data_IF_977178728864
#
_entry.id   IF_977178728864
#
_cell.length_a   1.000
_cell.length_b   1.000
_cell.length_c   1.000
_cell.angle_alpha   90.00
_cell.angle_beta   90.00
_cell.angle_gamma   90.00
#
_symmetry.space_group_name_H-M   'P 1'
#
loop_
_entity.id
_entity.type
_entity.pdbx_description
1 polymer ?
#
# COMPACT_ATOMS: atom_id res chain seq x y z
N UNK A 1 -20.20 -77.98 16.74
CA UNK A 1 -21.71 -78.33 17.11
C UNK A 1 -22.32 -76.80 16.86
N UNK A 2 -22.98 -76.57 15.57
CA UNK A 2 -23.95 -75.35 14.94
C UNK A 2 -25.13 -76.22 14.97
N UNK A 3 -26.07 -75.62 14.75
CA UNK A 3 -26.56 -74.04 14.25
C UNK A 3 -27.66 -73.59 15.02
N UNK A 4 -28.19 -72.39 14.74
CA UNK A 4 -28.84 -71.85 14.10
C UNK A 4 -29.53 -69.91 13.97
N UNK A 5 -29.46 -69.31 13.52
CA UNK A 5 -30.18 -69.06 12.09
C UNK A 5 -31.15 -68.43 11.90
N UNK A 6 -31.65 -67.24 11.69
CA UNK A 6 -32.66 -66.50 11.14
C UNK A 6 -32.19 -65.09 10.56
N UNK A 7 -33.23 -64.26 9.21
CA UNK A 7 -32.59 -63.97 8.74
C UNK A 7 -33.29 -63.01 7.93
N UNK A 8 -32.69 -61.91 6.96
CA UNK A 8 -33.69 -61.33 5.99
C UNK A 8 -34.70 -60.21 6.19
N UNK A 9 -34.99 -59.18 6.01
CA UNK A 9 -35.10 -58.52 4.40
C UNK A 9 -35.90 -57.01 4.23
N UNK A 10 -35.69 -56.11 3.34
CA UNK A 10 -36.63 -55.03 3.32
C UNK A 10 -36.88 -55.85 1.72
N UNK A 11 -37.74 -54.23 1.26
CA UNK A 11 -38.79 -53.34 1.32
C UNK A 11 -40.18 -53.27 0.62
N UNK A 12 -41.22 -52.37 0.09
CA UNK A 12 -40.96 -51.37 -0.78
C UNK A 12 -41.54 -50.11 -1.21
N UNK A 13 -41.63 -49.37 -2.23
CA UNK A 13 -41.48 -47.58 -2.60
C UNK A 13 -42.54 -47.51 -2.89
N UNK A 14 -42.08 -46.02 -2.70
CA UNK A 14 -44.22 -45.55 -3.66
C UNK A 14 -43.84 -44.17 -4.55
N UNK A 15 -43.05 -44.22 -5.76
CA UNK A 15 -43.44 -43.61 -6.69
C UNK A 15 -43.71 -41.97 -7.22
N UNK A 16 -42.94 -41.32 -7.58
CA UNK A 16 -42.76 -40.03 -8.52
C UNK A 16 -44.25 -39.42 -8.74
N UNK A 17 -44.12 -38.10 -8.89
CA UNK A 17 -44.88 -37.42 -9.92
C UNK A 17 -43.72 -35.67 -10.13
N UNK A 18 -43.11 -36.07 -11.12
CA UNK A 18 -42.97 -34.39 -11.87
C UNK A 18 -44.08 -34.08 -12.66
N UNK A 19 -44.69 -32.44 -12.64
CA UNK A 19 -45.24 -32.12 -13.74
C UNK A 19 -44.77 -30.69 -14.16
N UNK A 20 -44.76 -30.29 -15.86
CA UNK A 20 -44.54 -29.63 -16.30
C UNK A 20 -45.44 -28.51 -16.97
N UNK A 21 -45.47 -27.31 -16.76
CA UNK A 21 -46.54 -26.36 -16.98
C UNK A 21 -45.21 -25.44 -17.20
N UNK A 22 -44.34 -24.31 -17.88
CA UNK A 22 -45.17 -23.60 -19.36
C UNK A 22 -45.81 -22.87 -18.97
N UNK A 23 -45.32 -21.48 -18.93
CA UNK A 23 -45.90 -20.27 -19.07
C UNK A 23 -45.55 -19.26 -20.64
N UNK A 24 -46.34 -19.27 -21.49
CA UNK A 24 -45.86 -18.68 -22.57
C UNK A 24 -46.37 -16.94 -22.44
N UNK A 25 -45.68 -15.68 -22.23
CA UNK A 25 -45.93 -14.63 -22.51
C UNK A 25 -45.05 -14.00 -23.69
N UNK A 26 -45.84 -13.56 -24.88
CA UNK A 26 -45.85 -13.24 -25.58
C UNK A 26 -45.82 -11.24 -26.15
N UNK A 27 -44.46 -10.56 -26.43
CA UNK A 27 -44.24 -9.18 -26.88
C UNK A 27 -45.82 -8.42 -27.04
N UNK A 28 -45.36 -7.44 -26.44
CA UNK A 28 -45.14 -6.15 -27.17
C UNK A 28 -44.01 -5.13 -26.70
N UNK A 29 -43.33 -4.13 -27.58
CA UNK A 29 -43.13 -3.21 -28.72
C UNK A 29 -43.39 -1.78 -27.68
N UNK A 30 -42.27 -1.09 -27.85
CA UNK A 30 -42.11 0.01 -27.78
C UNK A 30 -42.31 0.83 -26.72
N UNK A 31 -42.09 1.76 -25.70
CA UNK A 31 -41.25 2.45 -26.14
C UNK A 31 -40.53 3.29 -24.93
N UNK A 32 -39.79 4.68 -25.19
CA UNK A 32 -39.34 5.21 -24.28
C UNK A 32 -37.66 4.85 -23.74
N UNK A 33 -36.44 5.62 -24.69
CA UNK A 33 -35.84 6.84 -23.48
C UNK A 33 -34.77 5.97 -22.56
N UNK A 34 -33.28 6.03 -23.07
CA UNK A 34 -32.62 7.05 -22.01
C UNK A 34 -32.07 6.93 -20.88
N UNK A 35 -31.46 5.97 -20.33
CA UNK A 35 -31.01 5.78 -19.12
C UNK A 35 -29.70 4.45 -19.02
N UNK A 36 -28.90 4.37 -19.84
CA UNK A 36 -27.64 3.87 -20.52
C UNK A 36 -26.61 4.40 -20.19
N UNK A 37 -26.11 5.70 -20.12
CA UNK A 37 -25.03 6.70 -20.53
C UNK A 37 -24.00 6.63 -19.98
N UNK A 38 -24.68 6.96 -18.24
CA UNK A 38 -24.10 7.36 -16.75
C UNK A 38 -23.53 6.26 -15.85
N UNK A 39 -23.60 4.87 -16.47
CA UNK A 39 -22.22 3.98 -15.99
C UNK A 39 -20.81 3.98 -16.13
N UNK A 40 -21.13 3.59 -17.77
CA UNK A 40 -19.91 3.22 -18.34
C UNK A 40 -18.33 4.04 -17.61
N UNK A 41 -19.20 5.09 -18.04
CA UNK A 41 -17.43 7.00 -17.46
C UNK A 41 -16.92 6.66 -16.52
N UNK A 42 -17.78 6.18 -15.09
CA UNK A 42 -17.37 6.25 -14.11
C UNK A 42 -16.51 4.56 -13.73
N UNK A 43 -16.52 3.53 -14.34
CA UNK A 43 -15.81 2.37 -13.87
C UNK A 43 -14.52 2.52 -14.60
N UNK A 44 -14.54 2.94 -15.91
CA UNK A 44 -13.12 3.32 -16.80
C UNK A 44 -12.36 4.35 -16.13
N UNK A 45 -12.63 5.51 -15.52
CA UNK A 45 -11.88 6.50 -14.77
C UNK A 45 -11.44 5.75 -13.56
N UNK A 46 -11.83 5.24 -12.85
CA UNK A 46 -11.58 4.46 -11.38
C UNK A 46 -10.61 3.15 -11.74
N UNK A 47 -10.63 2.74 -12.91
CA UNK A 47 -9.25 1.64 -13.37
C UNK A 47 -8.30 2.71 -13.86
N UNK A 48 -8.39 3.36 -14.61
CA UNK A 48 -7.43 4.18 -15.23
C UNK A 48 -6.54 4.88 -14.35
N UNK A 49 -7.36 5.76 -13.01
CA UNK A 49 -6.44 5.87 -11.89
C UNK A 49 -5.52 5.10 -10.68
N UNK A 50 -6.35 3.90 -10.57
CA UNK A 50 -5.56 2.99 -9.90
C UNK A 50 -4.32 2.19 -10.43
N UNK A 51 -4.45 2.06 -11.64
CA UNK A 51 -3.01 1.94 -12.52
C UNK A 51 -1.93 2.66 -12.64
N UNK A 52 -2.54 4.08 -12.86
CA UNK A 52 -1.51 5.60 -12.99
C UNK A 52 -0.61 5.57 -11.56
N UNK A 53 -1.63 5.02 -10.49
CA UNK A 53 -0.58 4.64 -9.09
C UNK A 53 -0.03 3.96 -8.86
N UNK A 54 -0.38 2.70 -9.31
CA UNK A 54 0.64 1.55 -9.56
C UNK A 54 1.83 1.74 -9.80
N UNK A 55 1.54 2.06 -11.13
CA UNK A 55 2.64 2.45 -12.44
C UNK A 55 3.62 3.76 -11.54
N UNK A 56 3.42 4.37 -10.79
CA UNK A 56 4.39 5.65 -10.18
C UNK A 56 4.82 5.04 -9.35
N UNK A 57 4.36 4.49 -8.37
CA UNK A 57 5.33 3.83 -6.93
C UNK A 57 5.84 2.47 -7.76
N UNK A 58 5.57 1.92 -8.93
CA UNK A 58 6.35 0.79 -9.35
C UNK A 58 7.77 1.72 -10.28
N UNK A 59 7.72 2.59 -11.03
CA UNK A 59 8.33 3.05 -11.81
C UNK A 59 9.53 3.53 -10.71
N UNK A 60 9.19 3.89 -9.48
CA UNK A 60 9.90 4.66 -8.10
C UNK A 60 10.97 3.16 -7.97
N UNK A 61 10.00 2.31 -7.31
CA UNK A 61 11.15 1.00 -7.17
C UNK A 61 11.74 0.67 -8.05
N UNK A 62 11.22 0.48 -9.38
CA UNK A 62 12.79 -0.12 -10.04
C UNK A 62 13.48 0.79 -10.24
N UNK A 63 13.51 2.17 -10.68
CA UNK A 63 14.76 3.36 -10.39
C UNK A 63 15.28 2.81 -9.45
N UNK A 64 14.87 2.65 -7.85
CA UNK A 64 15.81 2.08 -6.90
C UNK A 64 16.87 0.90 -7.37
N UNK A 65 16.05 0.11 -7.75
CA UNK A 65 16.75 -1.22 -7.71
C UNK A 65 17.59 -1.50 -8.96
N UNK A 66 17.68 -0.40 -10.01
CA UNK A 66 18.13 -0.31 -10.89
C UNK A 66 19.24 0.66 -10.64
N UNK A 67 19.58 1.57 -9.48
CA UNK A 67 20.49 2.23 -9.67
C UNK A 67 21.58 1.31 -8.45
N UNK A 68 22.83 0.84 -9.03
CA UNK A 68 24.08 0.53 -8.42
C UNK A 68 24.29 1.10 -7.20
N UNK A 69 23.84 2.22 -6.55
CA UNK A 69 23.90 2.71 -5.07
C UNK A 69 22.71 2.13 -3.71
N UNK A 70 21.56 2.13 -4.88
CA UNK A 70 20.28 1.81 -3.97
C UNK A 70 20.12 0.02 -3.66
N UNK A 71 20.22 -0.67 -4.80
CA UNK A 71 20.37 -1.84 -5.31
C UNK A 71 20.60 -2.84 -3.72
N UNK A 72 21.58 -2.48 -3.18
CA UNK A 72 22.24 -3.21 -2.15
C UNK A 72 20.62 -3.18 -1.17
N UNK A 73 20.30 -1.86 -0.78
CA UNK A 73 19.27 -1.31 0.55
C UNK A 73 18.04 -1.63 -0.29
N UNK A 74 17.54 -1.80 -1.55
CA UNK A 74 16.67 -3.28 -1.67
C UNK A 74 16.80 -4.34 -2.10
N UNK A 75 17.48 -5.05 -2.09
CA UNK A 75 17.43 -6.18 -2.04
C UNK A 75 17.31 -6.83 -0.39
N UNK A 76 18.33 -5.93 0.52
CA UNK A 76 17.73 -5.98 1.86
C UNK A 76 16.48 -6.24 2.27
N UNK A 77 15.83 -5.04 1.78
CA UNK A 77 14.38 -4.49 2.31
C UNK A 77 13.93 -5.72 1.40
N UNK A 78 13.98 -6.14 0.31
CA UNK A 78 13.14 -7.50 -0.14
C UNK A 78 13.21 -8.74 0.63
N UNK A 79 14.87 -9.28 0.77
CA UNK A 79 14.77 -10.07 2.07
C UNK A 79 14.14 -10.21 2.96
N UNK A 80 13.56 -9.17 3.78
CA UNK A 80 13.25 -8.56 4.94
C UNK A 80 11.53 -8.69 5.34
N UNK A 81 11.01 -8.45 4.03
CA UNK A 81 9.56 -8.56 3.51
C UNK A 81 9.25 -9.83 3.39
N UNK A 82 10.07 -10.65 2.64
CA UNK A 82 9.83 -12.18 1.89
C UNK A 82 9.81 -13.01 3.26
N UNK A 83 10.42 -12.73 4.18
CA UNK A 83 10.44 -13.19 5.82
C UNK A 83 9.35 -13.20 6.67
N UNK A 84 8.36 -12.20 6.65
CA UNK A 84 7.27 -11.53 7.05
C UNK A 84 5.85 -12.53 6.60
N UNK A 85 5.87 -12.95 5.18
CA UNK A 85 5.01 -14.25 4.16
C UNK A 85 4.74 -15.14 5.11
N UNK A 86 3.83 -16.03 4.84
CA UNK A 86 3.30 -16.99 5.27
C UNK A 86 3.84 -18.30 4.18
N UNK A 87 4.91 -19.06 5.12
CA UNK A 87 5.95 -20.21 4.08
C UNK A 87 5.00 -20.77 2.80
N UNK A 88 4.01 -20.61 2.57
CA UNK A 88 3.44 -21.40 1.08
C UNK A 88 3.77 -20.19 0.10
N UNK A 89 4.56 -21.03 -0.80
CA UNK A 89 4.61 -20.48 -2.15
C UNK A 89 5.67 -19.58 -3.05
N UNK A 90 6.80 -19.42 -2.02
CA UNK A 90 8.23 -19.13 -2.47
C UNK A 90 8.85 -20.19 -3.32
N UNK A 91 8.62 -20.44 -4.70
CA UNK A 91 9.64 -21.32 -5.40
C UNK A 91 10.79 -20.89 -4.88
N UNK A 92 12.25 -21.11 -4.75
CA UNK A 92 13.25 -20.98 -4.44
C UNK A 92 14.57 -20.26 -5.58
N UNK A 93 13.94 -19.40 -6.45
CA UNK A 93 14.86 -19.64 -7.52
C UNK A 93 15.25 -18.26 -8.21
N UNK A 94 13.99 -16.84 -7.44
CA UNK A 94 13.99 -15.59 -8.28
C UNK A 94 14.87 -15.03 -6.83
N UNK A 95 15.67 -14.29 -6.62
CA UNK A 95 16.58 -13.44 -5.73
C UNK A 95 16.25 -12.03 -5.48
N UNK A 96 14.53 -11.89 -4.83
CA UNK A 96 13.72 -10.40 -5.14
C UNK A 96 12.72 -10.73 -5.58
N UNK A 97 12.02 -9.35 -4.70
CA UNK A 97 10.47 -9.36 -5.18
C UNK A 97 10.41 -9.31 -6.92
N UNK A 98 9.23 -9.67 -7.43
CA UNK A 98 9.08 -9.73 -8.94
C UNK A 98 8.38 -8.17 -8.75
N UNK A 99 8.47 -7.82 -10.28
CA UNK A 99 7.87 -6.52 -10.95
C UNK A 99 6.49 -6.63 -10.98
N UNK A 100 5.98 -5.27 -11.61
CA UNK A 100 4.79 -5.12 -11.77
C UNK A 100 3.46 -5.68 -11.42
N UNK A 101 2.27 -5.85 -11.41
CA UNK A 101 1.47 -6.15 -10.56
C UNK A 101 1.35 -7.69 -9.59
N UNK A 102 2.30 -8.18 -9.94
CA UNK A 102 2.81 -9.20 -8.83
C UNK A 102 3.61 -8.85 -7.60
N UNK A 103 4.04 -7.40 -7.69
CA UNK A 103 4.94 -6.88 -6.54
C UNK A 103 3.51 -6.20 -5.97
N UNK A 104 2.89 -5.49 -6.06
CA UNK A 104 1.59 -4.92 -5.70
C UNK A 104 0.76 -5.88 -4.71
N UNK A 105 0.45 -7.40 -5.13
CA UNK A 105 -0.41 -8.49 -4.89
C UNK A 105 0.93 -8.91 -3.19
N UNK A 106 1.78 -9.26 -3.49
CA UNK A 106 2.87 -9.24 -2.34
C UNK A 106 3.27 -8.20 -1.40
N UNK A 107 3.22 -7.35 -2.20
CA UNK A 107 3.16 -5.93 -1.12
C UNK A 107 2.11 -5.88 0.09
N UNK A 108 0.95 -6.24 -0.82
CA UNK A 108 -0.68 -6.09 -0.07
C UNK A 108 -0.36 -7.22 1.11
N UNK A 109 0.10 -8.64 0.91
CA UNK A 109 0.14 -9.40 1.49
C UNK A 109 0.78 -9.20 2.90
N UNK A 110 1.84 -8.66 2.73
CA UNK A 110 2.75 -8.31 3.93
C UNK A 110 2.47 -6.97 4.28
N UNK A 111 1.80 -6.02 3.88
CA UNK A 111 1.17 -5.00 4.47
C UNK A 111 -0.06 -5.40 5.38
N UNK A 112 -0.95 -5.95 4.98
CA UNK A 112 -2.57 -6.72 5.56
C UNK A 112 -1.72 -7.85 6.41
N UNK A 113 -0.48 -8.65 6.57
CA UNK A 113 -0.07 -9.93 7.09
C UNK A 113 0.77 -9.15 8.42
N UNK A 114 1.21 -7.90 8.04
CA UNK A 114 1.79 -7.08 9.20
C UNK A 114 0.82 -5.80 10.18
N UNK A 115 -0.68 -5.39 9.50
CA UNK A 115 -1.53 -4.66 9.86
C UNK A 115 -2.52 -5.71 11.64
N UNK A 116 -2.48 -7.29 10.44
CA UNK A 116 -3.57 -8.15 10.94
C UNK A 116 -2.50 -8.47 12.87
N UNK A 117 -1.34 -8.79 12.68
CA UNK A 117 -0.53 -8.39 14.03
C UNK A 117 -0.52 -7.80 15.13
N UNK A 118 -1.71 -8.40 16.43
CA UNK A 118 -1.37 -7.70 17.53
C UNK A 118 -0.55 -6.74 18.13
N UNK A 119 -0.48 -5.60 18.16
CA UNK A 119 0.53 -4.91 19.51
C UNK A 119 0.29 -4.96 20.66
N UNK A 120 0.78 -6.40 21.07
CA UNK A 120 0.61 -6.47 22.53
C UNK A 120 0.70 -5.66 23.58
N UNK A 121 -0.09 -4.97 24.33
CA UNK A 121 -0.23 -4.04 25.31
C UNK A 121 1.03 -3.98 26.36
N UNK A 122 1.81 -5.21 26.50
CA UNK A 122 3.16 -4.84 27.66
C UNK A 122 4.11 -4.55 27.29
N UNK A 123 4.21 -2.97 27.70
CA UNK A 123 5.35 -2.93 28.20
C UNK A 123 5.57 -1.66 29.45
N UNK A 124 6.74 -1.73 30.25
CA UNK A 124 7.02 -1.15 31.71
C UNK A 124 7.24 0.00 31.55
N UNK A 125 6.43 1.13 31.23
CA UNK A 125 6.26 2.26 31.74
C UNK A 125 7.00 3.71 31.05
N UNK A 126 8.16 3.20 29.93
CA UNK A 126 9.50 4.16 29.58
C UNK A 126 9.48 4.14 28.07
N UNK A 127 8.77 3.09 27.05
CA UNK A 127 9.33 3.18 25.80
C UNK A 127 7.62 3.36 25.24
N UNK A 128 7.09 4.72 24.77
CA UNK A 128 5.84 5.03 24.59
C UNK A 128 5.99 5.82 22.74
N UNK A 129 6.89 6.44 23.12
CA UNK A 129 7.09 6.97 21.76
C UNK A 129 6.77 6.35 20.82
N UNK A 130 7.88 5.56 20.16
CA UNK A 130 8.22 4.76 18.78
C UNK A 130 7.36 3.89 18.97
N UNK A 131 6.36 3.39 19.75
CA UNK A 131 5.75 2.29 19.81
C UNK A 131 4.51 3.01 19.33
N UNK A 132 4.01 4.48 20.24
CA UNK A 132 2.41 5.18 19.25
C UNK A 132 2.98 5.82 17.92
N UNK A 133 3.94 6.64 17.58
CA UNK A 133 4.33 6.84 16.13
C UNK A 133 4.03 5.82 15.10
N UNK A 134 4.41 4.41 15.74
CA UNK A 134 4.02 3.09 14.72
C UNK A 134 2.95 1.93 15.15
N UNK A 135 2.12 2.39 15.96
CA UNK A 135 0.59 2.84 15.78
C UNK A 135 0.01 2.71 14.72
N UNK A 136 -0.21 4.24 15.21
CA UNK A 136 -0.68 5.71 14.38
C UNK A 136 -0.47 5.37 13.27
N UNK A 137 1.18 4.77 12.44
CA UNK A 137 1.76 5.28 11.38
C UNK A 137 0.80 3.86 10.70
N UNK A 138 0.78 2.80 11.19
CA UNK A 138 0.10 1.41 11.11
C UNK A 138 -1.00 1.99 10.52
N UNK A 139 -2.47 2.15 11.32
CA UNK A 139 -3.62 2.63 11.48
C UNK A 139 -3.72 3.84 9.96
N UNK A 140 -3.18 4.59 9.80
CA UNK A 140 -3.34 5.57 9.36
C UNK A 140 -3.11 4.39 7.75
N UNK A 141 -2.41 3.67 7.48
CA UNK A 141 -2.27 2.89 6.19
C UNK A 141 -3.01 1.99 6.22
N UNK A 142 -3.66 1.66 7.15
CA UNK A 142 -5.22 0.56 7.14
C UNK A 142 -6.14 1.21 6.85
N UNK A 143 -6.69 2.38 7.37
CA UNK A 143 -7.61 3.39 6.32
C UNK A 143 -7.32 3.77 5.08
N UNK A 144 -6.04 4.04 4.50
CA UNK A 144 -5.81 4.48 3.12
C UNK A 144 -5.80 3.21 2.40
N UNK A 145 -5.32 2.02 2.60
CA UNK A 145 -5.15 0.50 1.59
C UNK A 145 -6.25 0.29 1.08
N UNK A 146 -7.54 0.06 1.13
CA UNK A 146 -9.05 0.57 0.52
C UNK A 146 -9.40 1.43 -0.85
N UNK A 147 -8.93 2.64 -0.21
CA UNK A 147 -8.69 3.72 -1.69
C UNK A 147 -7.55 3.74 -2.15
N UNK A 148 -6.58 3.61 -1.82
CA UNK A 148 -5.76 3.32 -2.09
C UNK A 148 -4.46 2.11 -1.82
N UNK A 149 -5.09 1.02 -2.86
CA UNK A 149 -3.90 -0.19 -2.76
C UNK A 149 -2.94 0.11 -3.04
N UNK A 150 -2.81 0.91 -4.45
CA UNK A 150 -1.10 0.76 -4.83
C UNK A 150 -0.20 1.14 -3.93
N UNK A 151 -0.84 2.46 -2.80
CA UNK A 151 0.38 2.52 -1.27
C UNK A 151 0.44 1.67 -1.13
N UNK A 152 0.23 0.27 -1.06
CA UNK A 152 0.90 -0.75 -0.21
C UNK A 152 2.44 -0.98 -1.08
N UNK A 153 3.16 -0.58 -1.80
CA UNK A 153 4.11 -0.77 -2.24
C UNK A 153 4.80 0.09 -1.71
N UNK A 154 4.44 1.63 -1.22
CA UNK A 154 5.10 2.73 -0.16
C UNK A 154 5.15 1.76 1.09
N UNK A 155 4.18 1.13 1.82
CA UNK A 155 4.13 1.18 3.43
C UNK A 155 4.31 -0.49 3.78
N UNK A 156 4.05 -1.27 2.92
CA UNK A 156 4.71 -2.50 3.58
C UNK A 156 5.88 -3.10 4.56
N UNK A 157 6.82 -1.97 4.03
CA UNK A 157 7.86 -2.32 4.97
C UNK A 157 7.05 -1.67 6.36
N UNK A 158 6.83 -0.59 6.62
CA UNK A 158 6.07 0.22 7.73
C UNK A 158 5.12 -0.63 8.25
N UNK A 159 4.04 -1.48 7.49
CA UNK A 159 3.43 -2.48 8.03
C UNK A 159 4.28 -3.63 8.79
N UNK A 160 5.35 -4.15 8.40
CA UNK A 160 5.75 -5.17 8.80
C UNK A 160 6.85 -5.17 9.82
N UNK A 161 6.81 -3.99 10.32
CA UNK A 161 7.88 -3.14 11.50
C UNK A 161 6.59 -4.01 12.76
N UNK A 162 6.51 -4.85 13.59
CA UNK A 162 5.63 -5.59 14.00
C UNK A 162 6.72 -5.86 15.49
N UNK A 163 6.25 -5.43 16.57
CA UNK A 163 6.55 -5.71 18.24
C UNK A 163 6.97 -6.48 18.92
N UNK A 164 6.39 -8.05 18.46
CA UNK A 164 6.15 -9.32 19.02
C UNK A 164 7.97 -9.83 19.01
N UNK A 165 8.97 -9.40 18.44
CA UNK A 165 10.00 -9.83 18.15
C UNK A 165 11.25 -8.66 18.07
N UNK A 166 10.72 -7.75 17.14
CA UNK A 166 11.51 -6.15 16.36
C UNK A 166 10.91 -4.71 17.61
N UNK A 167 10.36 -5.13 17.98
CA UNK A 167 9.82 -3.70 18.86
C UNK A 167 11.31 -3.11 19.35
N UNK A 168 12.12 -3.58 20.49
CA UNK A 168 13.35 -3.45 21.13
C UNK A 168 14.65 -2.52 20.30
N UNK A 169 14.61 -2.09 18.63
CA UNK A 169 15.29 -1.93 17.64
C UNK A 169 14.33 -0.76 17.15
N UNK A 170 13.36 -0.02 17.36
CA UNK A 170 12.78 1.23 17.02
C UNK A 170 13.56 2.24 17.78
N UNK A 171 13.57 1.57 19.14
CA UNK A 171 14.41 3.05 20.04
C UNK A 171 15.27 3.29 19.69
N UNK A 172 16.52 2.48 19.21
CA UNK A 172 17.86 3.00 18.75
C UNK A 172 17.83 3.85 16.86
N UNK A 173 17.08 3.62 16.16
CA UNK A 173 16.53 5.14 15.37
C UNK A 173 15.91 5.89 15.88
N UNK A 174 14.81 5.88 16.86
CA UNK A 174 14.63 7.46 17.38
C UNK A 174 15.37 7.99 18.56
N UNK A 175 16.55 7.64 18.60
CA UNK A 175 17.80 7.80 19.73
C UNK A 175 18.83 8.63 18.76
N UNK A 176 18.27 8.16 17.61
CA UNK A 176 19.35 9.26 16.53
C UNK A 176 18.82 10.47 16.01
N UNK A 177 18.72 11.65 16.55
CA UNK A 177 17.60 12.60 15.80
C UNK A 177 17.45 12.89 13.96
N UNK A 178 18.46 12.93 14.00
CA UNK A 178 18.34 12.73 12.21
C UNK A 178 17.36 12.03 11.62
N UNK A 179 17.43 10.86 11.93
CA UNK A 179 16.42 9.15 11.47
C UNK A 179 15.36 9.52 12.37
N UNK A 180 15.58 10.06 13.11
CA UNK A 180 14.17 10.56 14.07
C UNK A 180 13.05 11.45 13.18
N UNK A 181 13.60 12.57 12.73
CA UNK A 181 13.13 13.54 12.50
C UNK A 181 12.67 12.59 10.63
N UNK A 182 13.14 12.16 10.05
CA UNK A 182 13.18 11.52 8.82
C UNK A 182 11.74 11.12 8.79
N UNK A 183 11.66 10.13 10.00
CA UNK A 183 10.71 8.99 9.90
C UNK A 183 9.44 9.73 10.65
N UNK A 184 9.41 10.43 11.41
CA UNK A 184 8.01 11.34 11.90
C UNK A 184 7.77 12.18 10.71
N UNK A 185 7.92 12.80 9.82
CA UNK A 185 8.16 13.22 8.52
C UNK A 185 7.45 12.76 8.15
N UNK A 186 8.39 11.36 7.35
CA UNK A 186 7.24 10.46 6.98
C UNK A 186 6.13 9.73 7.36
N UNK A 187 6.26 9.53 8.66
CA UNK A 187 4.67 8.71 8.93
C UNK A 187 3.48 9.59 9.33
N UNK A 188 3.94 10.98 9.51
CA UNK A 188 2.46 12.33 10.00
C UNK A 188 2.35 12.78 8.42
N UNK A 189 3.32 12.16 7.55
CA UNK A 189 2.85 12.91 5.84
C UNK A 189 2.30 11.50 4.91
N UNK A 190 1.50 10.35 5.71
CA UNK A 190 1.24 9.64 5.24
C UNK A 190 0.44 9.55 4.02
N UNK A 191 -0.85 9.77 4.75
CA UNK A 191 -1.96 10.16 3.81
C UNK A 191 -1.95 11.57 2.56
N UNK A 192 -1.07 12.39 2.89
CA UNK A 192 -0.69 13.41 2.12
C UNK A 192 0.32 12.52 0.96
N UNK A 193 0.80 11.86 1.19
CA UNK A 193 1.58 11.04 0.20
C UNK A 193 1.25 10.12 -0.70
N UNK A 194 0.00 9.82 0.03
CA UNK A 194 -0.54 8.25 -0.42
C UNK A 194 -1.72 8.99 -1.51
N UNK A 195 -2.46 10.02 -1.20
CA UNK A 195 -3.50 11.00 -2.21
C UNK A 195 -2.77 11.62 -3.07
N UNK A 196 -1.32 12.27 -2.76
CA UNK A 196 -0.98 12.98 -3.70
C UNK A 196 -0.78 12.69 -5.31
N UNK A 197 -0.61 11.33 -6.07
CA UNK A 197 -0.73 11.11 -7.04
C UNK A 197 -2.06 11.27 -7.59
N UNK A 198 -3.24 11.77 -7.12
CA UNK A 198 -4.45 12.40 -7.68
C UNK A 198 -4.18 13.76 -8.31
N UNK A 199 -2.81 14.61 -8.40
CA UNK A 199 -2.82 15.55 -9.42
C UNK A 199 -2.78 15.69 -10.67
N UNK A 200 -2.54 14.02 -10.94
CA UNK A 200 -2.39 13.48 -12.29
C UNK A 200 -3.60 13.45 -13.23
N UNK A 201 -4.52 14.24 -12.40
CA UNK A 201 -5.75 13.77 -12.76
C UNK A 201 -6.29 15.43 -13.63
N UNK A 202 -7.15 15.16 -14.88
CA UNK A 202 -7.20 16.80 -15.57
C UNK A 202 -7.78 17.10 -14.39
N UNK A 203 -9.31 16.37 -13.41
CA UNK A 203 -9.78 17.66 -12.86
C UNK A 203 -9.07 18.26 -11.51
N UNK A 204 -7.63 18.50 -11.72
CA UNK A 204 -7.15 18.58 -10.04
C UNK A 204 -6.47 19.98 -10.78
N UNK A 205 -6.55 20.47 -12.06
CA UNK A 205 -5.79 21.63 -12.35
C UNK A 205 -6.74 22.61 -13.16
N UNK A 206 -6.66 23.99 -12.72
CA UNK A 206 -7.38 25.06 -13.01
C UNK A 206 -8.16 25.50 -14.52
N UNK A 207 -6.68 25.29 -15.32
CA UNK A 207 -7.13 25.23 -17.13
C UNK A 207 -6.00 23.90 -17.55
N UNK A 208 -7.33 23.68 -18.18
CA UNK A 208 -6.59 21.96 -19.29
C UNK A 208 -5.17 22.73 -19.85
N UNK A 209 -4.70 23.69 -20.52
CA UNK A 209 -3.77 24.12 -20.86
C UNK A 209 -2.54 23.63 -20.01
N UNK A 210 -2.41 24.36 -19.02
CA UNK A 210 -1.54 24.23 -17.77
C UNK A 210 -1.34 22.37 -17.59
N UNK A 211 -2.54 21.78 -17.72
CA UNK A 211 -2.79 20.48 -17.52
C UNK A 211 -1.67 19.62 -18.31
N UNK A 212 -2.37 20.07 -19.70
CA UNK A 212 -1.56 19.96 -21.16
C UNK A 212 -0.17 19.49 -20.94
N UNK A 213 0.13 21.06 -20.89
CA UNK A 213 1.77 21.13 -20.70
C UNK A 213 2.52 20.80 -19.76
N UNK A 214 2.26 20.40 -18.52
CA UNK A 214 3.18 20.15 -17.25
C UNK A 214 2.44 18.81 -16.64
N UNK A 215 1.74 17.97 -17.51
CA UNK A 215 1.31 16.79 -16.32
C UNK A 215 2.78 15.96 -16.76
N UNK A 216 3.59 15.56 -17.78
CA UNK A 216 4.96 15.01 -17.29
C UNK A 216 5.64 15.23 -16.41
N UNK A 217 5.33 16.76 -16.74
CA UNK A 217 7.18 17.19 -15.52
C UNK A 217 6.70 17.03 -14.39
N UNK A 218 5.16 17.12 -13.64
CA UNK A 218 4.40 16.86 -12.12
C UNK A 218 4.41 14.79 -12.40
N UNK A 219 4.10 14.57 -13.38
CA UNK A 219 4.63 13.46 -13.16
C UNK A 219 6.26 12.84 -12.46
N UNK A 220 6.90 13.54 -13.24
CA UNK A 220 8.14 13.30 -13.32
C UNK A 220 8.76 13.35 -11.58
N UNK A 221 8.11 14.55 -11.31
CA UNK A 221 8.27 15.23 -10.24
C UNK A 221 7.77 14.50 -8.74
N UNK A 222 6.75 13.38 -9.36
CA UNK A 222 6.09 13.03 -8.41
C UNK A 222 6.69 11.35 -8.21
N UNK A 223 7.53 11.24 -9.13
CA UNK A 223 8.59 9.62 -9.01
C UNK A 223 9.26 10.07 -9.02
N UNK A 224 10.08 10.66 -8.90
CA UNK A 224 11.48 11.56 -7.77
C UNK A 224 10.83 11.67 -6.28
N UNK A 225 10.18 12.33 -6.23
CA UNK A 225 9.25 12.32 -4.48
C UNK A 225 8.76 10.86 -4.06
N UNK A 226 8.66 10.31 -4.95
CA UNK A 226 8.05 8.26 -4.39
C UNK A 226 9.54 7.76 -4.27
N UNK A 227 10.45 8.40 -5.13
CA UNK A 227 11.87 7.21 -4.76
C UNK A 227 12.18 7.71 -3.82
N UNK A 228 12.51 8.68 -3.03
CA UNK A 228 12.56 9.73 -1.68
C UNK A 228 11.97 8.79 -1.21
N UNK A 229 10.83 9.05 -0.88
CA UNK A 229 9.95 8.26 0.15
C UNK A 229 10.11 6.73 -0.12
N UNK A 230 9.72 5.53 -0.70
CA UNK A 230 10.56 4.47 -1.16
C UNK A 230 12.11 4.25 0.08
N UNK A 231 13.24 5.28 -0.70
CA UNK A 231 14.62 4.98 0.02
C UNK A 231 15.15 5.59 1.43
N UNK A 232 13.50 6.33 2.39
CA UNK A 232 13.49 6.71 3.25
C UNK A 232 13.22 5.41 3.86
N UNK A 233 11.74 4.88 3.27
CA UNK A 233 11.25 3.94 4.22
C UNK A 233 12.10 2.60 3.83
N UNK A 234 12.46 1.83 3.59
CA UNK A 234 13.57 0.94 3.00
C UNK A 234 14.96 1.34 4.07
N UNK A 235 15.46 2.75 4.24
CA UNK A 235 16.40 2.82 5.41
C UNK A 235 16.03 2.54 6.57
N UNK A 236 14.88 2.85 7.11
CA UNK A 236 14.05 3.13 8.23
C UNK A 236 13.70 1.37 8.72
N UNK A 237 13.41 0.55 7.55
CA UNK A 237 13.41 -0.90 8.01
C UNK A 237 14.66 -1.84 7.51
N UNK A 238 15.24 -1.04 6.99
CA UNK A 238 16.37 -1.91 7.11
C UNK A 238 17.28 -1.92 8.63
N UNK A 239 17.90 -0.75 8.70
CA UNK A 239 17.98 0.12 9.92
C UNK A 239 17.70 -0.69 11.56
N UNK A 240 16.04 -0.77 11.27
CA UNK A 240 15.55 -1.71 12.57
C UNK A 240 15.92 -3.07 12.50
N UNK A 241 15.72 -3.75 11.09
CA UNK A 241 16.38 -4.98 11.16
C UNK A 241 18.25 -5.26 11.25
N UNK A 242 19.06 -4.34 11.37
CA UNK A 242 20.15 -4.27 11.68
C UNK A 242 21.08 -4.88 12.23
N UNK A 243 20.47 -5.21 13.50
CA UNK A 243 20.93 -6.28 14.63
C UNK A 243 20.74 -7.68 14.44
N UNK A 244 19.31 -7.99 13.45
CA UNK A 244 19.75 -9.59 13.61
C UNK A 244 19.89 -9.74 12.08
N UNK A 245 19.65 -8.82 10.94
CA UNK A 245 19.85 -9.07 9.59
C UNK A 245 21.33 -8.35 9.10
N UNK A 246 22.02 -9.37 8.53
CA UNK A 246 23.96 -8.90 8.58
C UNK A 246 23.93 -8.30 7.39
N UNK A 247 22.80 -8.65 6.07
CA UNK A 247 22.86 -7.44 5.05
C UNK A 247 22.31 -5.98 4.90
N UNK A 248 21.31 -5.99 6.13
CA UNK A 248 20.61 -4.47 6.43
C UNK A 248 21.48 -4.17 6.77
N UNK A 249 22.51 -4.37 7.92
CA UNK A 249 23.27 -3.52 8.73
C UNK A 249 24.37 -2.90 7.91
N UNK A 250 25.35 -4.03 6.56
CA UNK A 250 25.93 -3.29 5.78
C UNK A 250 25.84 -2.30 4.42
N UNK A 251 24.13 -2.13 4.29
CA UNK A 251 23.44 -0.89 3.27
C UNK A 251 22.86 -0.09 3.96
N UNK A 252 22.88 0.41 5.42
CA UNK A 252 22.07 1.24 5.79
C UNK A 252 23.02 2.38 6.14
N UNK A 253 22.66 3.89 5.26
CA UNK A 253 23.44 4.76 4.91
C UNK A 253 23.21 5.46 6.63
N UNK A 254 23.81 5.34 7.43
CA UNK A 254 24.13 5.74 9.28
C UNK A 254 24.16 7.42 8.90
N UNK A 255 25.15 7.75 7.63
CA UNK A 255 25.60 9.20 8.11
C UNK A 255 24.50 9.77 7.13
N UNK A 256 24.08 9.56 5.80
CA UNK A 256 23.39 10.54 5.18
C UNK A 256 21.86 10.72 5.34
N UNK A 257 21.39 9.91 6.31
CA UNK A 257 19.89 10.07 6.90
C UNK A 257 19.29 11.93 6.92
N UNK A 258 20.09 12.82 7.30
CA UNK A 258 19.67 14.24 7.13
C UNK A 258 19.50 14.64 5.52
N UNK A 259 20.50 14.37 4.94
CA UNK A 259 20.51 14.43 3.51
C UNK A 259 19.43 13.60 3.24
N UNK A 260 18.88 12.73 3.16
CA UNK A 260 17.84 11.77 2.72
C UNK A 260 16.68 12.85 2.57
N UNK A 261 16.31 13.10 4.27
CA UNK A 261 15.19 13.61 4.65
C UNK A 261 14.55 15.29 4.02
N UNK A 262 16.21 15.76 3.98
CA UNK A 262 16.24 17.09 3.34
C UNK A 262 15.69 17.44 1.95
N UNK A 263 16.50 15.88 1.29
CA UNK A 263 16.04 15.73 -0.43
C UNK A 263 14.53 15.31 -0.53
N UNK A 264 14.14 14.72 0.11
CA UNK A 264 12.74 14.21 0.75
C UNK A 264 11.61 15.63 0.81
N UNK A 265 11.74 16.26 1.48
CA UNK A 265 11.18 17.53 1.80
C UNK A 265 11.38 18.83 1.18
N UNK A 266 12.62 18.84 0.40
CA UNK A 266 12.91 19.77 -0.44
C UNK A 266 11.84 19.57 -2.04
N UNK A 267 11.82 17.97 -2.46
CA UNK A 267 10.97 17.44 -3.58
C UNK A 267 9.49 17.86 -2.91
N UNK A 268 8.92 17.77 -1.84
CA UNK A 268 7.90 17.53 -1.82
C UNK A 268 7.55 19.05 -2.21
N UNK A 269 8.50 20.07 -1.21
CA UNK A 269 8.35 21.80 -1.10
C UNK A 269 8.06 22.01 -2.74
N UNK A 270 8.89 21.37 -3.42
CA UNK A 270 9.32 22.25 -5.02
C UNK A 270 6.97 21.51 -5.53
N UNK A 271 7.10 20.63 -5.51
CA UNK A 271 5.99 19.88 -5.84
C UNK A 271 4.59 20.77 -5.53
N UNK A 272 4.64 21.10 -3.88
CA UNK A 272 3.73 21.40 -3.38
C UNK A 272 3.81 22.98 -3.52
N UNK A 273 4.65 23.55 -4.52
CA UNK A 273 4.81 24.91 -4.59
C UNK A 273 3.85 25.14 -6.24
N UNK A 274 4.42 23.82 -7.49
CA UNK A 274 3.32 23.92 -8.08
C UNK A 274 1.99 23.27 -7.97
N UNK A 275 1.67 22.85 -7.11
CA UNK A 275 0.27 22.29 -6.86
C UNK A 275 -0.34 23.79 -6.47
N UNK A 276 0.42 24.38 -5.26
CA UNK A 276 -0.20 26.10 -5.29
C UNK A 276 -0.68 26.69 -5.86
N UNK A 277 0.43 26.57 -7.37
CA UNK A 277 0.09 27.26 -8.24
C UNK A 277 -0.95 26.98 -9.67
N UNK A 278 -0.88 25.66 -9.79
CA UNK A 278 -2.19 25.65 -10.48
C UNK A 278 -3.04 24.38 -10.64
N UNK A 279 -3.12 23.92 -9.24
CA UNK A 279 -4.18 23.14 -8.78
C UNK A 279 -5.51 23.78 -8.52
N UNK A 280 -6.80 22.77 -8.56
CA UNK A 280 -7.94 23.60 -8.28
C UNK A 280 -7.94 23.59 -6.62
N UNK A 281 -9.12 25.10 -6.07
CA UNK A 281 -8.78 24.97 -4.62
C UNK A 281 -9.11 23.23 -3.99
N UNK A 282 -10.19 23.06 -4.87
CA UNK A 282 -10.62 21.49 -4.30
C UNK A 282 -9.54 20.27 -3.85
N UNK A 283 -8.63 20.51 -5.19
CA UNK A 283 -7.72 19.40 -4.81
C UNK A 283 -6.65 20.02 -3.71
N UNK A 284 -5.93 21.52 -3.60
CA UNK A 284 -4.91 21.62 -2.42
C UNK A 284 -6.03 21.98 -1.25
N UNK A 285 -7.54 21.98 -0.68
CA UNK A 285 -7.81 21.98 -0.23
C UNK A 285 -8.28 20.19 0.57
N UNK A 286 -8.19 18.92 -0.15
CA UNK A 286 -7.91 17.18 -0.18
C UNK A 286 -6.69 17.14 0.01
N UNK A 287 -5.51 17.77 -0.75
CA UNK A 287 -4.13 17.32 0.06
C UNK A 287 -3.79 18.10 1.18
N UNK A 288 -4.21 19.56 1.72
CA UNK A 288 -4.43 19.56 2.98
C UNK A 288 -4.68 18.50 3.96
N UNK A 289 -5.92 18.44 3.94
CA UNK A 289 -7.20 17.50 4.63
C UNK A 289 -6.03 16.27 4.86
N UNK A 290 -5.49 15.83 4.02
CA UNK A 290 -5.00 14.55 4.11
C UNK A 290 -3.74 14.84 4.94
N UNK A 291 -3.15 15.96 4.96
CA UNK A 291 -2.23 16.59 6.15
C UNK A 291 -2.09 16.43 7.53
N UNK A 292 -3.90 16.71 7.89
CA UNK A 292 -4.55 16.84 9.18
C UNK A 292 -5.49 15.97 9.44
N UNK A 293 -5.09 14.82 10.36
CA UNK A 293 -5.91 13.98 10.54
C UNK A 293 -7.36 14.60 11.41
N UNK A 294 -8.35 14.75 10.87
CA UNK A 294 -9.32 15.55 11.82
C UNK A 294 -9.92 14.80 13.20
N UNK A 295 -9.35 15.75 14.04
CA UNK A 295 -10.07 15.22 15.01
C UNK A 295 -11.53 15.33 15.39
N UNK A 296 -12.60 14.67 14.79
CA UNK A 296 -14.03 14.67 14.61
C UNK A 296 -13.94 14.14 16.23
N UNK A 297 -14.33 14.83 16.82
CA UNK A 297 -15.03 14.57 18.52
C UNK A 297 -16.79 15.26 18.11
#
# INVERSE_FOLDING_TARGET
MSPATTLNAPPPAATSRVKRIVGRIRRHTDDTASTKSCSLHRISGSHNHATQEADLWNTAYDALKANLSTTGLVLAYESILLQQLPSQGVNDNSAGLPGGPRRLELMTAVASAGLARELSSKSDAGDDLARNVLVAARETVASLLDAHPAAATAWAGICSLTPVRHYLLLDPLLRHQDIAQGFLYLTTNIPRFTTLPRILQRSAWQDERDYLRLREQTREALVVLCRRILECEMNCVCAAASSWNRAARNVVDWQGWQAMADKMREADEELARDIGRYATEETQKSLQQASNPVKDD
#
